data_IF_602486847527
#
_entry.id   IF_602486847527
#
_cell.length_a   1.000
_cell.length_b   1.000
_cell.length_c   1.000
_cell.angle_alpha   90.00
_cell.angle_beta   90.00
_cell.angle_gamma   90.00
#
_symmetry.space_group_name_H-M   'P 1'
#
loop_
_entity.id
_entity.type
_entity.pdbx_description
1 polymer ?
#
# COMPACT_ATOMS: atom_id res chain seq x y z
N UNK A 1 -5.28 25.04 0.85
CA UNK A 1 -5.50 23.44 0.79
C UNK A 1 -6.79 22.87 -0.15
N UNK A 2 -6.51 21.96 -0.49
CA UNK A 2 -7.71 21.23 -1.82
C UNK A 2 -8.92 20.60 -0.68
N UNK A 3 -9.58 21.10 -1.05
CA UNK A 3 -11.10 20.12 -0.62
C UNK A 3 -10.69 19.04 -0.62
N UNK A 4 -10.45 18.01 -2.28
CA UNK A 4 -10.26 16.25 -2.01
C UNK A 4 -9.23 16.10 -0.82
N UNK A 5 -8.56 16.94 -0.68
CA UNK A 5 -7.86 15.66 0.50
C UNK A 5 -8.69 15.46 1.90
N UNK A 6 -9.81 15.83 1.67
CA UNK A 6 -10.88 15.82 2.94
C UNK A 6 -11.02 14.44 2.95
N UNK A 7 -11.00 13.95 1.38
CA UNK A 7 -11.29 11.79 1.31
C UNK A 7 -10.54 11.68 1.99
N UNK A 8 -9.13 11.94 1.87
CA UNK A 8 -7.76 10.91 3.07
C UNK A 8 -7.75 11.63 4.09
N UNK A 9 -8.89 12.96 4.64
CA UNK A 9 -8.35 13.10 6.11
C UNK A 9 -8.85 11.96 6.97
N UNK A 10 -9.82 10.70 6.47
CA UNK A 10 -10.61 10.30 7.66
C UNK A 10 -9.68 8.93 7.70
N UNK A 11 -8.74 8.32 6.84
CA UNK A 11 -8.12 7.32 7.11
C UNK A 11 -6.54 7.72 6.25
N UNK A 12 -5.38 6.54 6.78
CA UNK A 12 -4.35 6.49 6.92
C UNK A 12 -3.59 6.77 4.90
N UNK A 13 -3.19 7.76 4.82
CA UNK A 13 -2.90 8.14 3.31
C UNK A 13 -1.62 7.12 2.93
N UNK A 14 -1.71 6.33 2.03
CA UNK A 14 -0.37 5.47 1.93
C UNK A 14 0.88 6.03 1.39
N UNK A 15 0.65 7.27 0.61
CA UNK A 15 1.90 7.85 0.24
C UNK A 15 2.57 8.68 1.20
N UNK A 16 1.86 9.29 1.82
CA UNK A 16 2.14 10.10 3.39
C UNK A 16 2.85 8.94 4.07
N UNK A 17 2.46 7.51 4.25
CA UNK A 17 3.24 6.45 5.41
C UNK A 17 4.57 6.28 4.57
N UNK A 18 4.06 5.88 3.24
CA UNK A 18 5.26 5.99 2.43
C UNK A 18 6.59 7.10 3.31
N UNK A 19 6.33 7.71 2.44
CA UNK A 19 7.61 8.68 3.05
C UNK A 19 7.85 8.94 4.21
N UNK A 20 6.56 9.17 5.01
CA UNK A 20 7.54 8.89 6.82
C UNK A 20 8.25 7.88 6.91
N UNK A 21 7.97 6.61 6.89
CA UNK A 21 8.78 6.06 6.77
C UNK A 21 10.15 5.51 5.49
N UNK A 22 10.40 5.92 4.62
CA UNK A 22 11.20 6.32 3.87
C UNK A 22 10.84 5.29 2.86
N UNK A 23 10.01 4.35 2.42
CA UNK A 23 10.01 2.70 1.91
C UNK A 23 10.54 3.76 0.54
N UNK A 24 11.23 2.34 0.12
CA UNK A 24 10.96 2.42 -1.60
C UNK A 24 9.82 1.92 -2.47
N UNK A 25 9.79 1.98 -3.46
CA UNK A 25 8.53 1.31 -4.67
C UNK A 25 8.25 0.00 -4.16
N UNK A 26 9.04 -0.83 -3.55
CA UNK A 26 8.76 -2.23 -3.47
C UNK A 26 7.81 -2.11 -2.19
N UNK A 27 8.59 -1.76 -1.04
CA UNK A 27 7.87 -1.77 0.35
C UNK A 27 6.52 -1.25 0.28
N UNK A 28 7.17 -0.26 -0.74
CA UNK A 28 5.55 0.97 -0.48
C UNK A 28 4.11 0.54 -1.58
N UNK A 29 4.81 -0.45 -2.22
CA UNK A 29 3.60 -1.18 -3.14
C UNK A 29 3.30 -2.10 -2.21
N UNK A 30 3.87 -3.08 -1.18
CA UNK A 30 3.54 -3.94 -0.34
C UNK A 30 2.34 -3.46 0.69
N UNK A 31 2.85 -2.39 0.99
CA UNK A 31 2.24 -1.36 1.88
C UNK A 31 0.38 -0.88 1.74
N UNK A 32 0.48 -0.58 -0.03
CA UNK A 32 -0.34 -0.41 -0.68
C UNK A 32 -1.77 -1.65 -0.62
N UNK A 33 -1.21 -2.33 -1.24
CA UNK A 33 -1.66 -3.94 -1.12
C UNK A 33 -2.38 -4.15 0.00
N UNK A 34 -1.86 -4.06 1.12
CA UNK A 34 -2.06 -4.77 2.97
C UNK A 34 -3.47 -3.64 2.73
N UNK A 35 -3.25 -2.26 2.60
CA UNK A 35 -3.79 -1.21 2.91
C UNK A 35 -5.38 -1.74 2.10
N UNK A 36 -5.22 -2.21 1.32
CA UNK A 36 -6.56 -2.28 -0.04
C UNK A 36 -6.86 -3.42 0.31
N UNK A 37 -6.48 -4.57 0.77
CA UNK A 37 -6.78 -5.65 0.91
C UNK A 37 -8.27 -5.80 0.91
N UNK A 38 -9.14 -6.41 -0.06
CA UNK A 38 -10.27 -6.88 0.52
C UNK A 38 -11.43 -5.67 0.01
N UNK A 39 -10.72 -4.51 -0.22
CA UNK A 39 -11.81 -2.91 -0.58
C UNK A 39 -11.72 -2.75 -1.76
N UNK A 40 -11.23 -3.20 -2.58
CA UNK A 40 -11.23 -3.01 -4.06
C UNK A 40 -12.05 -3.58 -4.77
N UNK A 41 -13.53 -3.16 -5.79
CA UNK A 41 -14.01 -4.22 -6.60
C UNK A 41 -13.06 -4.91 -7.63
N UNK A 42 -13.50 -6.07 -7.90
CA UNK A 42 -12.60 -7.13 -8.27
C UNK A 42 -11.94 -7.66 -8.39
N UNK A 43 -11.24 -7.58 -7.12
CA UNK A 43 -10.13 -7.93 -6.46
C UNK A 43 -10.29 -8.49 -4.93
N UNK A 44 -10.00 -9.61 -5.08
CA UNK A 44 -10.42 -10.47 -3.72
C UNK A 44 -9.05 -10.12 -3.08
N UNK A 45 -9.28 -10.00 -1.23
CA UNK A 45 -8.73 -9.87 -0.44
C UNK A 45 -7.12 -11.11 -0.68
N UNK A 46 -7.33 -12.10 -0.84
CA UNK A 46 -6.08 -13.31 -0.99
C UNK A 46 -5.49 -12.63 -2.32
N UNK A 47 -6.13 -12.30 -3.37
CA UNK A 47 -5.41 -11.74 -4.47
C UNK A 47 -4.36 -10.42 -4.00
N UNK A 48 -4.55 -9.53 -3.11
CA UNK A 48 -3.97 -8.85 -2.93
C UNK A 48 -2.98 -8.54 -1.87
N UNK A 49 -3.51 -9.67 -0.92
CA UNK A 49 -2.32 -10.64 0.22
C UNK A 49 -1.17 -10.78 -0.46
N UNK A 50 -1.81 -12.04 -1.63
CA UNK A 50 -0.55 -12.70 -2.40
C UNK A 50 0.30 -11.21 -3.02
N UNK A 51 0.00 -10.22 -3.22
CA UNK A 51 0.88 -9.41 -4.42
C UNK A 51 1.26 -8.96 -2.93
N UNK A 52 1.38 -8.48 -1.99
CA UNK A 52 2.11 -7.76 -0.83
C UNK A 52 3.22 -8.67 -0.36
N UNK A 53 2.84 -10.33 -0.60
CA UNK A 53 3.71 -11.18 -0.27
C UNK A 53 5.28 -11.20 -0.91
N UNK A 54 4.24 -11.12 -2.36
CA UNK A 54 5.61 -11.02 -3.97
C UNK A 54 6.61 -9.95 -3.52
N UNK A 55 5.96 -8.79 -3.28
CA UNK A 55 6.51 -7.83 -2.90
C UNK A 55 7.32 -7.84 -1.99
N UNK A 56 7.11 -8.19 -0.96
CA UNK A 56 8.45 -8.56 0.33
C UNK A 56 9.36 -9.66 -0.23
N UNK A 57 8.81 -10.61 -0.55
CA UNK A 57 9.67 -11.30 -1.31
C UNK A 57 10.71 -10.93 -1.88
N UNK A 58 10.46 -10.10 -3.01
CA UNK A 58 11.43 -9.35 -4.04
C UNK A 58 12.36 -8.39 -3.20
N UNK A 59 11.88 -7.62 -1.99
CA UNK A 59 12.73 -6.87 -1.15
C UNK A 59 13.70 -7.62 -0.72
N UNK A 60 13.46 -8.96 -0.37
CA UNK A 60 14.37 -10.13 0.37
C UNK A 60 15.26 -10.45 -0.14
N UNK A 61 15.01 -10.65 -1.78
CA UNK A 61 16.29 -11.01 -2.73
C UNK A 61 17.28 -9.98 -2.43
N UNK A 62 17.24 -8.21 -2.84
CA UNK A 62 17.88 -7.48 -2.81
C UNK A 62 18.18 -7.26 -1.18
N UNK A 63 18.24 -8.15 0.05
CA UNK A 63 19.10 -7.86 1.06
C UNK A 63 20.14 -7.82 1.16
#
# INVERSE_FOLDING_TARGET
MRPELNHYGDRPDVIDFNKKYDLNFTLGNAVKYIARAGKKNGESKESDLNKAIDCIKRELDHV
#
